data_IF_836535633614
#
_entry.id   IF_836535633614
#
_cell.length_a   1.000
_cell.length_b   1.000
_cell.length_c   1.000
_cell.angle_alpha   90.00
_cell.angle_beta   90.00
_cell.angle_gamma   90.00
#
_symmetry.space_group_name_H-M   'P 1'
#
loop_
_entity.id
_entity.type
_entity.pdbx_description
1 polymer ?
2 water ?
#
# COMPACT_ATOMS: atom_id res chain seq x y z
N UNK A 4 25.47 8.37 6.38
CA UNK A 4 25.83 7.37 5.32
C UNK A 4 24.57 6.80 4.67
N UNK A 5 24.16 7.39 3.56
CA UNK A 5 22.96 6.95 2.85
C UNK A 5 23.28 6.09 1.64
N UNK A 6 23.04 4.78 1.78
CA UNK A 6 23.26 3.83 0.70
C UNK A 6 21.94 3.14 0.38
N UNK A 7 21.51 3.28 -0.87
CA UNK A 7 20.29 2.66 -1.36
C UNK A 7 20.62 1.48 -2.25
N UNK A 8 19.80 0.44 -2.18
CA UNK A 8 19.87 -0.67 -3.12
C UNK A 8 19.19 -0.27 -4.42
N UNK A 9 19.81 -0.60 -5.55
CA UNK A 9 19.32 -0.17 -6.87
C UNK A 9 18.42 -1.23 -7.54
N UNK A 10 17.16 -1.28 -7.08
CA UNK A 10 16.18 -2.25 -7.57
C UNK A 10 15.89 -2.14 -9.07
N UNK A 11 15.94 -0.93 -9.62
CA UNK A 11 15.61 -0.71 -11.04
C UNK A 11 16.68 -1.22 -12.01
N UNK A 12 17.89 -1.47 -11.51
CA UNK A 12 19.02 -1.79 -12.38
C UNK A 12 18.77 -3.04 -13.23
N UNK A 13 18.30 -4.12 -12.61
CA UNK A 13 18.10 -5.37 -13.35
C UNK A 13 17.01 -5.31 -14.44
N UNK A 14 15.79 -4.83 -14.14
CA UNK A 14 14.77 -4.78 -15.20
C UNK A 14 15.17 -3.92 -16.42
N UNK A 15 15.92 -2.87 -16.18
CA UNK A 15 16.44 -2.04 -17.25
C UNK A 15 17.37 -2.85 -18.15
N UNK A 16 18.28 -3.57 -17.53
CA UNK A 16 19.22 -4.41 -18.28
C UNK A 16 18.56 -5.61 -18.96
N UNK A 17 17.49 -6.14 -18.37
CA UNK A 17 16.68 -7.18 -19.02
C UNK A 17 16.05 -6.67 -20.32
N UNK A 18 15.62 -5.41 -20.32
CA UNK A 18 15.03 -4.80 -21.51
C UNK A 18 16.09 -4.69 -22.61
N UNK A 19 17.26 -4.19 -22.24
CA UNK A 19 18.38 -4.03 -23.17
C UNK A 19 18.84 -5.37 -23.77
N UNK A 20 18.87 -6.41 -22.94
CA UNK A 20 19.20 -7.77 -23.41
C UNK A 20 18.19 -8.27 -24.43
N UNK A 21 16.90 -8.10 -24.13
CA UNK A 21 15.83 -8.56 -25.03
C UNK A 21 15.87 -7.82 -26.37
N UNK A 22 16.15 -6.52 -26.33
CA UNK A 22 16.17 -5.69 -27.53
C UNK A 22 17.53 -5.66 -28.24
N UNK A 23 18.49 -6.42 -27.73
CA UNK A 23 19.83 -6.49 -28.33
C UNK A 23 20.49 -5.11 -28.41
N UNK A 24 20.36 -4.33 -27.35
CA UNK A 24 20.99 -3.01 -27.27
C UNK A 24 22.14 -3.06 -26.26
N UNK A 25 23.25 -2.41 -26.57
CA UNK A 25 24.38 -2.33 -25.66
C UNK A 25 24.52 -0.92 -25.10
N UNK A 26 24.64 -0.80 -23.77
CA UNK A 26 24.72 0.51 -23.15
C UNK A 26 26.17 0.99 -22.97
N UNK A 27 26.39 2.33 -23.03
CA UNK A 27 27.72 2.89 -22.83
C UNK A 27 28.05 3.15 -21.36
N UNK A 38 21.68 9.70 -8.75
CA UNK A 38 22.71 9.09 -7.92
C UNK A 38 22.89 7.61 -8.23
N UNK A 39 21.78 6.87 -8.22
CA UNK A 39 21.80 5.44 -8.51
C UNK A 39 22.18 5.20 -9.97
N UNK A 40 22.98 4.15 -10.26
CA UNK A 40 23.35 3.86 -11.64
C UNK A 40 22.16 3.71 -12.60
N UNK A 41 21.04 3.19 -12.12
CA UNK A 41 19.84 3.03 -12.94
C UNK A 41 19.25 4.36 -13.44
N UNK A 42 19.46 5.44 -12.69
CA UNK A 42 18.96 6.76 -13.10
C UNK A 42 19.57 7.20 -14.42
N UNK A 43 20.89 7.10 -14.54
CA UNK A 43 21.59 7.48 -15.78
C UNK A 43 21.26 6.53 -16.93
N UNK A 44 21.14 5.25 -16.63
CA UNK A 44 20.81 4.30 -17.63
C UNK A 44 19.39 4.49 -18.16
N UNK A 45 18.48 4.74 -17.27
CA UNK A 45 17.09 4.97 -17.65
C UNK A 45 17.00 6.17 -18.59
N UNK A 46 17.65 7.27 -18.22
CA UNK A 46 17.71 8.46 -19.06
C UNK A 46 18.22 8.14 -20.46
N UNK A 47 19.31 7.39 -20.52
CA UNK A 47 19.93 7.02 -21.79
C UNK A 47 18.96 6.21 -22.66
N UNK A 48 18.29 5.23 -22.05
CA UNK A 48 17.31 4.40 -22.77
C UNK A 48 16.18 5.27 -23.33
N UNK A 49 15.67 6.16 -22.48
CA UNK A 49 14.57 7.06 -22.87
C UNK A 49 15.00 7.96 -24.03
N UNK A 50 16.12 8.66 -23.87
CA UNK A 50 16.60 9.60 -24.88
C UNK A 50 16.98 8.93 -26.20
N UNK A 51 17.33 7.65 -26.15
CA UNK A 51 17.68 6.89 -27.35
C UNK A 51 16.51 6.08 -27.93
N UNK A 52 15.32 6.23 -27.34
CA UNK A 52 14.14 5.54 -27.86
C UNK A 52 13.79 6.04 -29.25
N UNK A 53 13.37 5.13 -30.12
CA UNK A 53 13.08 5.47 -31.51
C UNK A 53 11.58 5.71 -31.75
N UNK A 54 10.77 5.48 -30.71
CA UNK A 54 9.35 5.75 -30.74
C UNK A 54 8.83 5.75 -29.30
N UNK A 55 7.86 6.64 -28.97
CA UNK A 55 7.29 6.61 -27.61
C UNK A 55 6.68 5.26 -27.21
N UNK A 56 6.18 4.50 -28.19
CA UNK A 56 5.59 3.18 -27.95
C UNK A 56 6.56 2.17 -27.34
N UNK A 57 7.86 2.33 -27.60
CA UNK A 57 8.88 1.47 -26.99
C UNK A 57 8.86 1.57 -25.45
N UNK A 58 8.42 2.70 -24.93
CA UNK A 58 8.24 2.87 -23.48
C UNK A 58 7.28 1.85 -22.88
N UNK A 59 6.27 1.47 -23.64
CA UNK A 59 5.32 0.46 -23.17
C UNK A 59 6.01 -0.89 -22.95
N UNK A 60 6.94 -1.24 -23.86
CA UNK A 60 7.72 -2.47 -23.74
C UNK A 60 8.65 -2.46 -22.53
N UNK A 61 9.30 -1.33 -22.29
CA UNK A 61 10.21 -1.21 -21.15
C UNK A 61 9.44 -1.34 -19.83
N UNK A 62 8.28 -0.71 -19.75
CA UNK A 62 7.43 -0.79 -18.57
C UNK A 62 7.04 -2.22 -18.19
N UNK A 63 6.91 -3.09 -19.20
CA UNK A 63 6.63 -4.52 -18.98
C UNK A 63 7.69 -5.25 -18.18
N UNK A 64 8.94 -4.76 -18.21
CA UNK A 64 10.05 -5.45 -17.56
C UNK A 64 10.11 -5.30 -16.04
N UNK A 65 9.26 -4.46 -15.49
CA UNK A 65 9.20 -4.30 -14.07
C UNK A 65 8.28 -5.32 -13.45
N UNK A 66 8.83 -6.21 -12.67
CA UNK A 66 8.09 -7.26 -12.04
C UNK A 66 7.70 -6.81 -10.63
N UNK A 67 6.65 -7.38 -10.06
CA UNK A 67 6.27 -7.05 -8.69
C UNK A 67 7.45 -7.28 -7.74
N UNK A 68 8.20 -8.36 -7.96
CA UNK A 68 9.38 -8.64 -7.14
C UNK A 68 10.47 -7.55 -7.22
N UNK A 69 10.51 -6.79 -8.31
CA UNK A 69 11.47 -5.68 -8.43
C UNK A 69 11.18 -4.51 -7.48
N UNK A 70 9.98 -4.45 -6.90
CA UNK A 70 9.62 -3.39 -5.96
C UNK A 70 10.03 -3.72 -4.52
N UNK A 71 10.59 -4.90 -4.31
CA UNK A 71 11.08 -5.29 -3.00
C UNK A 71 9.99 -5.48 -1.96
N UNK A 72 10.32 -5.16 -0.71
CA UNK A 72 9.40 -5.43 0.39
C UNK A 72 8.13 -4.57 0.31
N UNK A 73 8.21 -3.40 -0.32
CA UNK A 73 7.02 -2.59 -0.60
C UNK A 73 6.03 -3.33 -1.49
N UNK A 74 6.55 -4.04 -2.49
CA UNK A 74 5.73 -4.87 -3.37
C UNK A 74 5.10 -6.05 -2.66
N UNK A 75 5.79 -6.59 -1.65
CA UNK A 75 5.26 -7.69 -0.85
C UNK A 75 4.08 -7.21 -0.01
N UNK A 76 4.20 -6.00 0.54
CA UNK A 76 3.09 -5.38 1.26
C UNK A 76 1.88 -5.19 0.34
N UNK A 77 2.10 -4.72 -0.88
CA UNK A 77 1.01 -4.59 -1.85
C UNK A 77 0.30 -5.90 -2.12
N UNK A 78 1.09 -6.94 -2.37
CA UNK A 78 0.57 -8.29 -2.66
C UNK A 78 -0.26 -8.90 -1.55
N UNK A 79 0.09 -8.58 -0.32
CA UNK A 79 -0.52 -9.19 0.85
C UNK A 79 -1.59 -8.30 1.49
N UNK A 80 -1.81 -7.11 0.93
CA UNK A 80 -2.86 -6.20 1.39
C UNK A 80 -4.24 -6.86 1.31
N UNK A 81 -5.15 -6.45 2.18
CA UNK A 81 -6.45 -7.12 2.31
C UNK A 81 -7.39 -6.85 1.15
N UNK A 82 -7.44 -5.60 0.71
CA UNK A 82 -8.35 -5.16 -0.33
C UNK A 82 -7.63 -4.24 -1.33
N UNK A 83 -8.24 -4.06 -2.48
CA UNK A 83 -7.72 -3.12 -3.48
C UNK A 83 -7.61 -1.70 -2.90
N UNK A 84 -8.59 -1.30 -2.10
CA UNK A 84 -8.57 0.01 -1.43
C UNK A 84 -7.35 0.19 -0.55
N UNK A 85 -7.00 -0.87 0.18
CA UNK A 85 -5.83 -0.85 1.05
C UNK A 85 -4.54 -0.79 0.24
N UNK A 86 -4.49 -1.55 -0.85
CA UNK A 86 -3.35 -1.49 -1.77
C UNK A 86 -3.14 -0.06 -2.30
N UNK A 87 -4.23 0.63 -2.62
CA UNK A 87 -4.15 2.01 -3.12
C UNK A 87 -3.69 3.01 -2.04
N UNK A 88 -4.01 2.72 -0.77
CA UNK A 88 -3.46 3.51 0.32
C UNK A 88 -1.92 3.45 0.34
N UNK A 89 -1.37 2.26 0.10
CA UNK A 89 0.08 2.08 0.02
C UNK A 89 0.66 2.78 -1.20
N UNK A 90 -0.03 2.66 -2.32
CA UNK A 90 0.38 3.31 -3.56
C UNK A 90 0.41 4.84 -3.37
N UNK A 91 -0.56 5.39 -2.63
CA UNK A 91 -0.62 6.85 -2.38
C UNK A 91 0.56 7.42 -1.59
N UNK A 92 1.29 6.56 -0.89
CA UNK A 92 2.48 7.01 -0.17
C UNK A 92 3.58 7.47 -1.14
N UNK A 93 3.47 7.09 -2.41
CA UNK A 93 4.49 7.38 -3.42
C UNK A 93 5.87 6.95 -2.96
N UNK A 94 5.97 5.73 -2.48
CA UNK A 94 7.21 5.20 -2.01
C UNK A 94 7.56 3.90 -2.69
N UNK A 95 7.13 3.74 -3.91
CA UNK A 95 7.52 2.62 -4.78
C UNK A 95 8.69 3.05 -5.69
N UNK A 96 8.98 2.27 -6.73
CA UNK A 96 10.19 2.46 -7.53
C UNK A 96 10.39 3.84 -8.16
N UNK A 97 9.34 4.35 -8.80
CA UNK A 97 9.43 5.54 -9.64
C UNK A 97 9.19 6.85 -8.87
N UNK A 98 9.37 6.82 -7.54
CA UNK A 98 8.93 7.96 -6.72
C UNK A 98 9.66 9.26 -7.00
N UNK A 99 10.92 9.16 -7.44
CA UNK A 99 11.67 10.36 -7.84
C UNK A 99 11.02 11.06 -9.03
N UNK A 100 10.37 10.28 -9.90
CA UNK A 100 9.76 10.78 -11.13
C UNK A 100 8.27 11.12 -10.97
N UNK A 101 7.71 10.75 -9.81
CA UNK A 101 6.30 10.98 -9.52
C UNK A 101 6.19 12.05 -8.44
N UNK A 102 5.47 13.12 -8.76
CA UNK A 102 5.26 14.22 -7.83
C UNK A 102 4.21 13.83 -6.79
N UNK A 103 3.18 13.10 -7.21
CA UNK A 103 2.15 12.63 -6.29
C UNK A 103 1.16 11.70 -6.96
N UNK A 104 0.51 10.89 -6.14
CA UNK A 104 -0.53 9.98 -6.59
C UNK A 104 -1.79 10.22 -5.78
N UNK A 105 -2.89 10.55 -6.46
CA UNK A 105 -4.17 10.82 -5.82
C UNK A 105 -5.18 9.75 -6.22
N UNK A 106 -6.07 9.42 -5.29
CA UNK A 106 -7.18 8.51 -5.56
C UNK A 106 -8.48 9.25 -5.25
N UNK A 107 -9.30 9.48 -6.26
CA UNK A 107 -10.47 10.33 -6.14
C UNK A 107 -11.76 9.57 -6.42
N UNK A 108 -12.65 9.52 -5.43
CA UNK A 108 -13.99 8.95 -5.60
C UNK A 108 -14.84 9.88 -6.44
N UNK A 109 -15.55 9.32 -7.42
CA UNK A 109 -16.53 10.08 -8.19
C UNK A 109 -17.94 9.71 -7.75
N UNK A 110 -18.89 10.57 -8.08
CA UNK A 110 -20.31 10.29 -7.86
C UNK A 110 -20.89 9.53 -9.06
N UNK A 111 -20.00 8.84 -9.77
CA UNK A 111 -20.27 8.24 -11.08
C UNK A 111 -19.93 6.73 -11.05
N UNK A 112 -19.86 6.16 -9.85
CA UNK A 112 -19.47 4.75 -9.64
C UNK A 112 -18.08 4.42 -10.22
N UNK A 113 -17.17 5.39 -10.20
CA UNK A 113 -15.79 5.16 -10.63
C UNK A 113 -14.81 5.84 -9.71
N UNK A 114 -13.56 5.40 -9.76
CA UNK A 114 -12.49 5.98 -8.99
C UNK A 114 -11.34 6.32 -9.93
N UNK A 115 -10.79 7.52 -9.79
CA UNK A 115 -9.64 7.94 -10.60
C UNK A 115 -8.35 7.81 -9.81
N UNK A 116 -7.37 7.11 -10.38
CA UNK A 116 -6.03 7.06 -9.83
C UNK A 116 -5.16 8.00 -10.66
N UNK A 117 -4.85 9.18 -10.11
CA UNK A 117 -4.14 10.23 -10.84
C UNK A 117 -2.67 10.19 -10.48
N UNK A 118 -1.82 10.00 -11.47
CA UNK A 118 -0.37 10.02 -11.28
C UNK A 118 0.16 11.34 -11.85
N UNK A 119 0.67 12.18 -10.95
CA UNK A 119 1.26 13.47 -11.30
C UNK A 119 2.77 13.27 -11.49
N UNK A 120 3.28 13.66 -12.65
CA UNK A 120 4.67 13.42 -13.00
C UNK A 120 5.53 14.66 -12.75
N UNK A 121 6.73 14.44 -12.20
CA UNK A 121 7.73 15.50 -12.10
C UNK A 121 8.12 15.97 -13.50
N UNK A 122 8.44 17.26 -13.61
CA UNK A 122 8.87 17.83 -14.88
C UNK A 122 10.19 17.25 -15.34
N UNK A 123 10.35 17.15 -16.65
CA UNK A 123 11.63 16.75 -17.25
C UNK A 123 11.99 17.85 -18.26
N UNK A 124 12.38 19.04 -17.76
CA UNK A 124 12.54 20.20 -18.64
C UNK A 124 13.69 20.07 -19.62
N UNK A 125 14.65 19.20 -19.33
CA UNK A 125 15.81 19.00 -20.20
C UNK A 125 15.57 17.93 -21.27
N UNK A 126 14.45 17.22 -21.18
CA UNK A 126 14.12 16.17 -22.13
C UNK A 126 13.21 16.71 -23.23
N UNK A 127 13.39 16.24 -24.48
CA UNK A 127 12.52 16.66 -25.58
C UNK A 127 11.13 16.01 -25.49
N UNK A 128 10.18 16.54 -26.25
CA UNK A 128 8.77 16.13 -26.12
C UNK A 128 8.55 14.63 -26.37
N UNK A 129 9.26 14.05 -27.33
CA UNK A 129 9.12 12.62 -27.62
C UNK A 129 9.59 11.75 -26.44
N UNK A 130 10.68 12.15 -25.81
CA UNK A 130 11.22 11.45 -24.64
C UNK A 130 10.27 11.53 -23.45
N UNK A 131 9.61 12.68 -23.28
CA UNK A 131 8.63 12.85 -22.21
C UNK A 131 7.41 11.94 -22.41
N UNK A 132 7.00 11.73 -23.66
CA UNK A 132 5.92 10.79 -23.96
C UNK A 132 6.36 9.35 -23.74
N UNK A 133 7.59 9.03 -24.18
CA UNK A 133 8.20 7.72 -23.92
C UNK A 133 8.15 7.44 -22.41
N UNK A 134 8.67 8.39 -21.64
CA UNK A 134 8.71 8.33 -20.18
C UNK A 134 7.33 8.03 -19.55
N UNK A 135 6.29 8.75 -19.99
CA UNK A 135 4.95 8.58 -19.45
C UNK A 135 4.41 7.18 -19.76
N UNK A 136 4.76 6.67 -20.94
CA UNK A 136 4.38 5.31 -21.32
C UNK A 136 5.03 4.22 -20.46
N UNK A 137 6.28 4.45 -20.05
CA UNK A 137 6.97 3.50 -19.18
C UNK A 137 6.21 3.40 -17.84
N UNK A 138 5.95 4.54 -17.24
CA UNK A 138 5.25 4.58 -15.95
C UNK A 138 3.82 4.04 -16.06
N UNK A 139 3.11 4.36 -17.14
CA UNK A 139 1.76 3.85 -17.37
C UNK A 139 1.76 2.33 -17.56
N UNK A 140 2.68 1.83 -18.37
CA UNK A 140 2.80 0.38 -18.61
C UNK A 140 3.15 -0.39 -17.33
N UNK A 141 4.09 0.14 -16.54
CA UNK A 141 4.50 -0.50 -15.29
C UNK A 141 3.37 -0.49 -14.26
N UNK A 142 2.68 0.64 -14.14
CA UNK A 142 1.55 0.74 -13.21
C UNK A 142 0.42 -0.20 -13.62
N UNK A 143 0.16 -0.28 -14.93
CA UNK A 143 -0.85 -1.18 -15.47
C UNK A 143 -0.57 -2.63 -15.10
N UNK A 144 0.69 -3.05 -15.26
CA UNK A 144 1.10 -4.40 -14.88
C UNK A 144 0.76 -4.70 -13.41
N UNK A 145 1.02 -3.75 -12.52
CA UNK A 145 0.70 -3.90 -11.10
C UNK A 145 -0.81 -4.04 -10.90
N UNK A 146 -1.58 -3.09 -11.45
CA UNK A 146 -3.05 -3.16 -11.43
C UNK A 146 -3.53 -4.53 -11.93
N UNK A 147 -3.05 -4.94 -13.09
CA UNK A 147 -3.55 -6.12 -13.79
C UNK A 147 -3.34 -7.40 -12.99
N UNK A 148 -2.12 -7.59 -12.48
CA UNK A 148 -1.75 -8.82 -11.78
C UNK A 148 -2.44 -8.93 -10.41
N UNK A 149 -2.79 -7.80 -9.84
CA UNK A 149 -3.13 -7.70 -8.46
C UNK A 149 -4.49 -7.07 -8.13
N UNK A 150 -4.84 -5.99 -8.80
CA UNK A 150 -6.00 -5.17 -8.41
C UNK A 150 -7.27 -5.38 -9.25
N UNK A 151 -7.10 -5.59 -10.55
CA UNK A 151 -8.22 -5.81 -11.45
C UNK A 151 -8.84 -7.19 -11.24
N UNK A 152 -8.03 -8.23 -11.44
CA UNK A 152 -8.49 -9.60 -11.29
C UNK A 152 -9.36 -10.05 -12.44
N UNK A 153 -10.66 -9.78 -12.33
CA UNK A 153 -11.62 -10.16 -13.36
C UNK A 153 -12.17 -8.93 -14.07
N UNK A 154 -12.40 -7.87 -13.31
CA UNK A 154 -12.93 -6.63 -13.87
C UNK A 154 -11.91 -5.94 -14.76
N UNK A 155 -12.35 -4.91 -15.48
CA UNK A 155 -11.48 -4.17 -16.37
C UNK A 155 -11.36 -2.70 -15.99
N UNK A 156 -10.30 -2.09 -16.50
CA UNK A 156 -10.11 -0.65 -16.45
C UNK A 156 -11.24 0.00 -17.25
N UNK A 157 -11.84 1.05 -16.71
CA UNK A 157 -12.89 1.77 -17.44
C UNK A 157 -12.27 2.58 -18.58
N UNK A 158 -11.24 3.34 -18.24
CA UNK A 158 -10.60 4.27 -19.17
C UNK A 158 -9.18 4.56 -18.69
N UNK A 159 -8.30 4.90 -19.64
CA UNK A 159 -6.94 5.35 -19.34
C UNK A 159 -6.67 6.69 -20.04
N UNK A 160 -6.22 7.68 -19.29
CA UNK A 160 -5.80 8.96 -19.86
C UNK A 160 -4.28 9.08 -19.79
N UNK A 161 -3.67 9.35 -20.95
CA UNK A 161 -2.25 9.65 -21.06
C UNK A 161 -2.04 11.11 -21.50
N UNK A 162 -0.81 11.64 -21.35
CA UNK A 162 -0.58 13.05 -21.66
C UNK A 162 -0.96 13.48 -23.08
N UNK A 163 -1.38 14.73 -23.19
CA UNK A 163 -1.82 15.31 -24.47
C UNK A 163 -0.74 15.20 -25.55
N UNK A 164 -1.18 14.92 -26.77
CA UNK A 164 -0.31 14.90 -27.93
C UNK A 164 -1.20 14.89 -29.17
N UNK A 165 -0.61 15.15 -30.34
CA UNK A 165 -1.29 14.90 -31.59
C UNK A 165 -0.89 13.52 -32.08
N UNK A 166 -1.82 12.57 -32.01
CA UNK A 166 -1.53 11.19 -32.40
C UNK A 166 -2.74 10.29 -32.35
N UNK A 167 -2.57 9.09 -32.89
CA UNK A 167 -3.63 8.09 -32.91
C UNK A 167 -3.57 7.20 -31.66
N UNK A 168 -4.74 6.86 -31.12
CA UNK A 168 -4.84 6.04 -29.90
C UNK A 168 -4.87 4.53 -30.15
N UNK A 169 -4.95 4.12 -31.42
CA UNK A 169 -5.14 2.71 -31.78
C UNK A 169 -4.13 1.78 -31.13
N UNK A 170 -2.85 2.07 -31.29
CA UNK A 170 -1.78 1.24 -30.73
C UNK A 170 -1.84 1.12 -29.21
N UNK A 171 -2.37 2.17 -28.56
CA UNK A 171 -2.53 2.18 -27.10
C UNK A 171 -3.75 1.36 -26.66
N UNK A 172 -4.86 1.47 -27.39
CA UNK A 172 -6.03 0.64 -27.13
C UNK A 172 -5.72 -0.82 -27.48
N UNK A 173 -4.87 -1.02 -28.49
CA UNK A 173 -4.32 -2.33 -28.80
C UNK A 173 -3.55 -2.91 -27.61
N UNK A 174 -2.71 -2.08 -27.00
CA UNK A 174 -1.88 -2.51 -25.89
C UNK A 174 -2.67 -2.72 -24.60
N UNK A 175 -3.39 -1.69 -24.16
CA UNK A 175 -4.09 -1.72 -22.87
C UNK A 175 -5.45 -2.40 -22.90
N UNK A 176 -5.99 -2.65 -24.09
CA UNK A 176 -7.28 -3.34 -24.23
C UNK A 176 -8.44 -2.61 -23.53
N UNK A 177 -8.34 -1.29 -23.45
CA UNK A 177 -9.40 -0.46 -22.88
C UNK A 177 -9.42 0.86 -23.65
N UNK A 178 -10.50 1.63 -23.53
CA UNK A 178 -10.48 2.95 -24.13
C UNK A 178 -9.34 3.79 -23.55
N UNK A 179 -8.62 4.49 -24.41
CA UNK A 179 -7.55 5.39 -24.03
C UNK A 179 -7.71 6.69 -24.80
N UNK A 180 -7.36 7.81 -24.18
CA UNK A 180 -7.35 9.08 -24.87
C UNK A 180 -6.20 9.94 -24.34
N UNK A 181 -5.84 10.96 -25.13
CA UNK A 181 -4.78 11.87 -24.78
C UNK A 181 -5.36 13.20 -24.37
N UNK A 182 -5.00 13.66 -23.17
CA UNK A 182 -5.38 14.98 -22.69
C UNK A 182 -4.61 15.32 -21.42
N UNK A 183 -4.36 16.61 -21.22
CA UNK A 183 -3.80 17.11 -19.97
C UNK A 183 -2.39 16.63 -19.67
N UNK A 184 -2.09 16.58 -18.37
CA UNK A 184 -0.76 16.22 -17.89
C UNK A 184 -0.89 15.00 -17.00
N UNK A 185 0.19 14.22 -16.90
CA UNK A 185 0.20 13.02 -16.09
C UNK A 185 -0.65 11.89 -16.65
N UNK A 186 -0.94 10.92 -15.79
CA UNK A 186 -1.66 9.71 -16.15
C UNK A 186 -2.85 9.55 -15.22
N UNK A 187 -4.00 9.13 -15.76
CA UNK A 187 -5.13 8.75 -14.93
C UNK A 187 -5.71 7.42 -15.35
N UNK A 188 -5.77 6.50 -14.38
CA UNK A 188 -6.50 5.23 -14.52
C UNK A 188 -7.87 5.40 -13.89
N UNK A 189 -8.93 5.06 -14.63
CA UNK A 189 -10.28 5.05 -14.10
C UNK A 189 -10.72 3.62 -13.80
N UNK A 190 -11.04 3.36 -12.53
CA UNK A 190 -11.44 2.04 -12.05
C UNK A 190 -12.91 2.03 -11.64
N UNK A 191 -13.58 0.87 -11.78
CA UNK A 191 -14.93 0.77 -11.19
C UNK A 191 -14.85 0.90 -9.67
N UNK A 192 -15.76 1.66 -9.08
CA UNK A 192 -15.70 1.96 -7.65
C UNK A 192 -15.76 0.71 -6.78
N UNK A 193 -16.53 -0.29 -7.21
CA UNK A 193 -16.71 -1.52 -6.40
C UNK A 193 -15.42 -2.31 -6.21
N UNK A 194 -14.45 -2.13 -7.11
CA UNK A 194 -13.14 -2.78 -6.98
C UNK A 194 -12.47 -2.49 -5.64
N UNK A 195 -12.68 -1.31 -5.10
CA UNK A 195 -12.01 -0.88 -3.87
C UNK A 195 -12.21 -1.84 -2.69
N UNK A 196 -13.42 -2.38 -2.55
CA UNK A 196 -13.69 -3.30 -1.44
C UNK A 196 -13.41 -4.78 -1.79
N UNK A 197 -13.03 -5.04 -3.04
CA UNK A 197 -12.66 -6.39 -3.47
C UNK A 197 -11.39 -6.89 -2.79
N UNK A 198 -11.38 -8.17 -2.46
CA UNK A 198 -10.25 -8.82 -1.81
C UNK A 198 -9.06 -8.95 -2.79
N UNK A 199 -7.85 -8.71 -2.32
CA UNK A 199 -6.67 -9.05 -3.12
C UNK A 199 -6.46 -10.57 -3.02
N UNK A 200 -6.27 -11.22 -4.16
CA UNK A 200 -6.25 -12.70 -4.24
C UNK A 200 -5.15 -13.32 -3.37
N UNK A 201 -4.03 -12.61 -3.22
CA UNK A 201 -2.90 -13.06 -2.40
C UNK A 201 -2.89 -12.43 -1.00
N UNK A 202 -4.02 -11.87 -0.58
CA UNK A 202 -4.11 -11.25 0.75
C UNK A 202 -3.59 -12.16 1.85
N UNK A 203 -2.81 -11.59 2.76
CA UNK A 203 -2.36 -12.31 3.95
C UNK A 203 -2.00 -11.26 5.01
N UNK A 204 -2.90 -11.08 5.97
CA UNK A 204 -2.76 -9.97 6.92
C UNK A 204 -1.49 -10.04 7.79
N UNK A 205 -1.04 -11.26 8.09
CA UNK A 205 0.21 -11.43 8.86
C UNK A 205 1.43 -11.00 8.06
N UNK A 206 1.49 -11.43 6.80
CA UNK A 206 2.56 -10.98 5.90
C UNK A 206 2.50 -9.46 5.68
N UNK A 207 1.30 -8.93 5.52
CA UNK A 207 1.09 -7.52 5.32
C UNK A 207 1.65 -6.68 6.46
N UNK A 208 1.25 -7.00 7.70
CA UNK A 208 1.73 -6.26 8.86
C UNK A 208 3.23 -6.40 9.04
N UNK A 209 3.73 -7.63 8.89
CA UNK A 209 5.17 -7.88 8.97
C UNK A 209 5.94 -7.06 7.94
N UNK A 210 5.42 -7.00 6.71
CA UNK A 210 6.08 -6.31 5.60
C UNK A 210 6.09 -4.79 5.80
N UNK A 211 4.98 -4.24 6.30
CA UNK A 211 4.95 -2.81 6.64
C UNK A 211 6.08 -2.49 7.63
N UNK A 212 6.24 -3.34 8.64
CA UNK A 212 7.24 -3.13 9.69
C UNK A 212 8.68 -3.18 9.15
N UNK A 213 8.89 -3.90 8.06
CA UNK A 213 10.19 -3.96 7.41
C UNK A 213 10.49 -2.74 6.51
N UNK A 214 9.47 -1.93 6.23
CA UNK A 214 9.66 -0.71 5.46
C UNK A 214 10.47 0.32 6.24
N UNK A 215 10.91 1.36 5.55
CA UNK A 215 11.71 2.41 6.18
C UNK A 215 10.89 3.25 7.15
N UNK A 216 11.58 4.00 8.00
CA UNK A 216 10.94 4.99 8.89
C UNK A 216 10.01 5.92 8.12
N UNK A 217 10.51 6.46 7.01
CA UNK A 217 9.73 7.40 6.20
C UNK A 217 8.51 6.73 5.59
N UNK A 218 8.68 5.50 5.10
CA UNK A 218 7.55 4.75 4.56
C UNK A 218 6.49 4.55 5.64
N UNK A 219 6.94 4.16 6.83
CA UNK A 219 6.02 3.89 7.95
C UNK A 219 5.20 5.11 8.38
N UNK A 220 5.83 6.27 8.48
CA UNK A 220 5.10 7.49 8.82
C UNK A 220 4.01 7.75 7.77
N UNK A 221 4.38 7.65 6.50
CA UNK A 221 3.46 7.93 5.40
C UNK A 221 2.31 6.94 5.33
N UNK A 222 2.61 5.65 5.41
CA UNK A 222 1.55 4.64 5.30
C UNK A 222 0.61 4.70 6.51
N UNK A 223 1.14 5.03 7.68
CA UNK A 223 0.31 5.21 8.87
C UNK A 223 -0.75 6.30 8.62
N UNK A 224 -0.31 7.42 8.04
CA UNK A 224 -1.22 8.50 7.69
C UNK A 224 -2.27 8.06 6.68
N UNK A 225 -1.84 7.40 5.61
CA UNK A 225 -2.76 6.96 4.56
C UNK A 225 -3.76 5.89 5.03
N UNK A 226 -3.38 5.10 6.03
CA UNK A 226 -4.26 4.03 6.54
C UNK A 226 -5.19 4.49 7.62
N UNK A 227 -5.09 5.75 8.03
CA UNK A 227 -6.03 6.35 8.99
C UNK A 227 -5.44 6.83 10.31
N UNK A 228 -4.12 6.71 10.48
CA UNK A 228 -3.44 7.23 11.67
C UNK A 228 -2.95 6.14 12.61
N UNK A 229 -2.37 6.56 13.73
CA UNK A 229 -1.70 5.63 14.65
C UNK A 229 -2.64 4.68 15.38
N UNK A 230 -3.79 5.18 15.84
CA UNK A 230 -4.80 4.32 16.46
C UNK A 230 -5.18 3.19 15.52
N UNK A 231 -5.54 3.54 14.29
CA UNK A 231 -5.99 2.53 13.33
C UNK A 231 -4.91 1.51 12.99
N UNK A 232 -3.68 2.00 12.84
CA UNK A 232 -2.51 1.18 12.59
C UNK A 232 -2.33 0.14 13.72
N UNK A 233 -2.40 0.60 14.96
CA UNK A 233 -2.25 -0.28 16.10
C UNK A 233 -3.40 -1.28 16.19
N UNK A 234 -4.62 -0.84 15.91
CA UNK A 234 -5.76 -1.77 15.93
C UNK A 234 -5.59 -2.90 14.90
N UNK A 235 -5.18 -2.55 13.69
CA UNK A 235 -4.97 -3.55 12.64
C UNK A 235 -3.88 -4.54 13.03
N UNK A 236 -2.80 -4.01 13.61
CA UNK A 236 -1.69 -4.84 14.07
C UNK A 236 -2.13 -5.84 15.13
N UNK A 237 -2.87 -5.36 16.13
CA UNK A 237 -3.34 -6.24 17.21
C UNK A 237 -4.33 -7.28 16.71
N UNK A 238 -5.16 -6.92 15.75
CA UNK A 238 -6.13 -7.85 15.18
C UNK A 238 -5.48 -9.03 14.47
N UNK A 239 -4.32 -8.79 13.85
CA UNK A 239 -3.54 -9.87 13.24
C UNK A 239 -2.93 -10.79 14.29
N UNK A 240 -2.52 -10.22 15.43
CA UNK A 240 -1.96 -10.97 16.55
C UNK A 240 -3.08 -11.47 17.45
N UNK A 241 -3.78 -12.47 16.96
CA UNK A 241 -5.12 -12.85 17.46
C UNK A 241 -5.26 -12.96 18.98
N UNK A 242 -4.19 -13.37 19.65
CA UNK A 242 -4.22 -13.55 21.10
C UNK A 242 -2.91 -13.16 21.79
N UNK A 243 -2.24 -12.15 21.25
CA UNK A 243 -1.04 -11.58 21.86
C UNK A 243 -1.27 -10.10 22.14
N UNK A 244 -0.77 -9.62 23.26
CA UNK A 244 -0.98 -8.23 23.68
C UNK A 244 0.39 -7.61 24.00
N UNK A 245 1.06 -7.11 22.95
CA UNK A 245 2.47 -6.69 23.06
C UNK A 245 2.67 -5.43 23.87
N UNK A 246 3.90 -5.24 24.34
CA UNK A 246 4.30 -4.00 24.99
C UNK A 246 4.29 -2.85 24.00
N UNK A 247 4.17 -1.62 24.50
CA UNK A 247 4.29 -0.44 23.65
C UNK A 247 5.66 -0.40 22.96
N UNK A 248 6.69 -0.92 23.63
CA UNK A 248 8.03 -1.00 23.05
C UNK A 248 8.03 -1.81 21.76
N UNK A 249 7.39 -2.98 21.78
CA UNK A 249 7.32 -3.85 20.62
C UNK A 249 6.51 -3.21 19.49
N UNK A 250 5.39 -2.57 19.85
CA UNK A 250 4.55 -1.92 18.86
C UNK A 250 5.28 -0.74 18.20
N UNK A 251 5.96 0.08 19.01
CA UNK A 251 6.73 1.21 18.48
C UNK A 251 7.77 0.75 17.46
N UNK A 252 8.44 -0.37 17.77
CA UNK A 252 9.41 -0.99 16.88
C UNK A 252 8.79 -1.34 15.52
N UNK A 253 7.59 -1.94 15.54
CA UNK A 253 6.91 -2.33 14.31
C UNK A 253 6.53 -1.13 13.45
N UNK A 254 6.25 -0.01 14.10
CA UNK A 254 5.86 1.22 13.42
C UNK A 254 7.05 2.14 13.10
N UNK A 255 8.26 1.69 13.45
CA UNK A 255 9.50 2.45 13.21
C UNK A 255 9.48 3.84 13.85
N UNK A 256 9.06 3.89 15.11
CA UNK A 256 9.08 5.11 15.91
C UNK A 256 9.54 4.78 17.32
N UNK A 257 10.00 5.80 18.06
CA UNK A 257 10.30 5.61 19.48
C UNK A 257 8.99 5.56 20.28
N UNK A 258 9.06 5.01 21.48
CA UNK A 258 7.89 4.98 22.38
C UNK A 258 7.38 6.38 22.66
N UNK A 259 8.31 7.29 22.91
CA UNK A 259 7.96 8.68 23.18
C UNK A 259 7.14 9.28 22.05
N UNK A 260 7.61 9.08 20.81
CA UNK A 260 6.90 9.59 19.64
C UNK A 260 5.51 8.98 19.53
N UNK A 261 5.42 7.67 19.74
CA UNK A 261 4.15 6.94 19.66
C UNK A 261 3.13 7.47 20.66
N UNK A 262 3.56 7.65 21.91
CA UNK A 262 2.70 8.20 22.95
C UNK A 262 2.15 9.57 22.53
N UNK A 263 3.05 10.41 22.03
CA UNK A 263 2.68 11.76 21.62
C UNK A 263 1.67 11.77 20.48
N UNK A 264 1.93 10.96 19.45
CA UNK A 264 1.03 10.92 18.30
C UNK A 264 -0.33 10.30 18.64
N UNK A 265 -0.33 9.34 19.56
CA UNK A 265 -1.58 8.81 20.11
C UNK A 265 -2.32 9.88 20.91
N UNK A 266 -1.59 10.64 21.72
CA UNK A 266 -2.19 11.74 22.50
C UNK A 266 -2.81 12.82 21.62
N UNK A 267 -2.24 13.03 20.43
CA UNK A 267 -2.79 14.01 19.47
C UNK A 267 -4.10 13.53 18.86
N UNK A 268 -4.19 12.24 18.53
CA UNK A 268 -5.46 11.63 18.12
C UNK A 268 -6.39 11.48 19.32
N UNK A 269 -5.94 11.93 20.49
CA UNK A 269 -6.76 11.98 21.69
C UNK A 269 -6.93 10.64 22.35
N UNK A 270 -5.91 9.79 22.30
CA UNK A 270 -5.99 8.49 22.96
C UNK A 270 -4.63 8.09 23.55
N UNK A 271 -4.54 6.85 23.99
CA UNK A 271 -3.32 6.32 24.57
C UNK A 271 -3.27 4.83 24.31
N UNK A 272 -2.10 4.25 24.44
CA UNK A 272 -1.90 2.84 24.10
C UNK A 272 -2.80 1.90 24.91
N UNK A 273 -2.88 2.12 26.22
CA UNK A 273 -3.72 1.26 27.09
C UNK A 273 -5.17 1.23 26.63
N UNK A 274 -5.70 2.38 26.25
CA UNK A 274 -7.09 2.49 25.79
C UNK A 274 -7.30 1.74 24.47
N UNK A 275 -6.31 1.81 23.59
CA UNK A 275 -6.37 1.07 22.33
C UNK A 275 -6.35 -0.44 22.61
N UNK A 276 -5.41 -0.88 23.44
CA UNK A 276 -5.31 -2.29 23.82
C UNK A 276 -6.61 -2.83 24.42
N UNK A 277 -7.22 -2.05 25.31
CA UNK A 277 -8.43 -2.48 25.98
C UNK A 277 -9.64 -2.52 25.04
N UNK A 278 -9.64 -1.69 24.00
CA UNK A 278 -10.69 -1.72 23.00
C UNK A 278 -10.69 -3.06 22.27
N UNK A 279 -9.50 -3.52 21.92
CA UNK A 279 -9.32 -4.81 21.24
C UNK A 279 -9.71 -5.96 22.17
N UNK A 280 -9.28 -5.87 23.43
CA UNK A 280 -9.61 -6.87 24.44
C UNK A 280 -11.11 -6.95 24.71
N UNK A 281 -11.72 -5.80 24.96
CA UNK A 281 -13.17 -5.71 25.17
C UNK A 281 -13.90 -6.37 23.99
N UNK A 282 -13.58 -5.92 22.78
CA UNK A 282 -14.18 -6.50 21.58
C UNK A 282 -14.06 -8.04 21.54
N UNK A 283 -12.86 -8.53 21.84
CA UNK A 283 -12.59 -9.97 21.84
C UNK A 283 -13.38 -10.67 22.97
N UNK A 284 -13.54 -9.99 24.10
CA UNK A 284 -14.27 -10.54 25.25
C UNK A 284 -15.76 -10.76 24.98
N UNK A 285 -16.30 -10.03 24.00
CA UNK A 285 -17.71 -10.16 23.61
C UNK A 285 -18.04 -11.58 23.13
N UNK A 286 -17.16 -12.16 22.31
CA UNK A 286 -17.37 -13.51 21.79
C UNK A 286 -16.94 -14.59 22.80
N UNK A 287 -15.98 -14.26 23.66
CA UNK A 287 -15.48 -15.22 24.65
C UNK A 287 -16.49 -15.47 25.78
N UNK A 288 -17.21 -14.42 26.18
CA UNK A 288 -18.20 -14.51 27.25
C UNK A 288 -19.58 -14.97 26.77
N UNK A 289 -19.66 -15.34 25.49
CA UNK A 289 -20.85 -15.97 24.93
C UNK A 289 -20.59 -17.46 24.75
N UNK A 290 -19.32 -17.80 24.51
CA UNK A 290 -18.90 -19.20 24.38
C UNK A 290 -19.14 -19.93 25.71
N UNK A 291 -20.00 -20.93 25.68
CA UNK A 291 -20.40 -21.64 26.90
C UNK A 291 -19.37 -22.66 27.38
N UNK A 292 -18.40 -22.98 26.52
CA UNK A 292 -17.38 -23.97 26.87
C UNK A 292 -16.21 -23.42 27.69
N UNK A 293 -16.05 -22.10 27.71
CA UNK A 293 -14.94 -21.48 28.42
C UNK A 293 -15.25 -21.03 29.85
N UNK A 294 -14.33 -21.33 30.77
CA UNK A 294 -14.38 -20.79 32.12
C UNK A 294 -13.91 -19.34 32.08
N UNK A 295 -14.31 -18.55 33.08
CA UNK A 295 -13.86 -17.15 33.19
C UNK A 295 -12.33 -17.10 33.28
N UNK A 296 -11.75 -18.06 34.00
CA UNK A 296 -10.30 -18.26 34.09
C UNK A 296 -9.65 -18.36 32.70
N UNK A 297 -10.28 -19.09 31.80
CA UNK A 297 -9.74 -19.30 30.44
C UNK A 297 -9.90 -18.05 29.57
N UNK A 298 -10.99 -17.32 29.77
CA UNK A 298 -11.20 -16.04 29.10
C UNK A 298 -10.11 -15.04 29.51
N UNK A 299 -9.81 -14.99 30.80
CA UNK A 299 -8.75 -14.12 31.32
C UNK A 299 -7.40 -14.43 30.67
N UNK A 300 -7.00 -15.69 30.69
CA UNK A 300 -5.72 -16.11 30.11
C UNK A 300 -5.62 -15.76 28.63
N UNK A 301 -6.72 -15.98 27.90
CA UNK A 301 -6.76 -15.69 26.47
C UNK A 301 -6.59 -14.20 26.21
N UNK A 302 -7.17 -13.36 27.06
CA UNK A 302 -7.08 -11.91 26.90
C UNK A 302 -5.78 -11.32 27.47
N UNK A 303 -4.85 -12.18 27.85
CA UNK A 303 -3.51 -11.76 28.25
C UNK A 303 -3.33 -11.38 29.71
N UNK A 304 -4.34 -11.63 30.55
CA UNK A 304 -4.24 -11.34 31.99
C UNK A 304 -3.50 -12.45 32.72
N UNK A 305 -2.78 -12.08 33.77
CA UNK A 305 -1.93 -13.01 34.51
C UNK A 305 -2.71 -13.79 35.53
N UNK A 306 -3.87 -13.28 35.92
CA UNK A 306 -4.81 -14.07 36.73
C UNK A 306 -6.25 -13.60 36.49
N UNK A 307 -7.20 -14.32 37.08
CA UNK A 307 -8.61 -14.08 36.81
C UNK A 307 -9.10 -12.77 37.43
N UNK A 308 -8.62 -12.47 38.64
CA UNK A 308 -9.03 -11.25 39.35
C UNK A 308 -8.70 -9.97 38.61
N UNK A 309 -7.53 -9.92 37.97
CA UNK A 309 -7.15 -8.72 37.21
C UNK A 309 -8.06 -8.54 35.99
N UNK A 310 -8.44 -9.64 35.36
CA UNK A 310 -9.42 -9.58 34.27
C UNK A 310 -10.77 -9.06 34.76
N UNK A 311 -11.25 -9.60 35.88
CA UNK A 311 -12.56 -9.17 36.41
C UNK A 311 -12.59 -7.67 36.67
N UNK A 312 -11.52 -7.13 37.25
CA UNK A 312 -11.43 -5.69 37.50
C UNK A 312 -11.42 -4.87 36.20
N UNK A 313 -10.68 -5.34 35.19
CA UNK A 313 -10.65 -4.68 33.88
C UNK A 313 -12.03 -4.70 33.20
N UNK A 314 -12.65 -5.88 33.16
CA UNK A 314 -13.96 -6.02 32.53
C UNK A 314 -15.01 -5.10 33.19
N UNK A 315 -15.02 -5.12 34.53
CA UNK A 315 -15.85 -4.20 35.31
C UNK A 315 -15.61 -2.75 34.88
N UNK A 316 -14.33 -2.39 34.72
CA UNK A 316 -13.95 -1.03 34.35
C UNK A 316 -14.47 -0.65 32.96
N UNK A 317 -14.54 -1.62 32.05
CA UNK A 317 -15.04 -1.39 30.69
C UNK A 317 -16.56 -1.20 30.69
N UNK A 318 -17.28 -2.23 31.14
CA UNK A 318 -18.74 -2.23 31.01
C UNK A 318 -19.51 -1.73 32.22
N UNK A 319 -18.93 -1.86 33.41
CA UNK A 319 -19.66 -1.52 34.64
C UNK A 319 -20.46 -2.70 35.16
N UNK A 320 -20.25 -3.86 34.55
CA UNK A 320 -20.93 -5.08 34.96
C UNK A 320 -19.94 -6.22 35.20
N UNK A 321 -20.30 -7.15 36.06
CA UNK A 321 -19.44 -8.29 36.39
C UNK A 321 -19.50 -9.32 35.26
N UNK A 322 -18.41 -10.06 35.09
CA UNK A 322 -18.24 -10.95 33.93
C UNK A 322 -19.22 -12.12 33.91
N UNK A 323 -19.49 -12.71 35.07
CA UNK A 323 -20.44 -13.83 35.18
C UNK A 323 -21.88 -13.39 34.97
N UNK A 324 -22.23 -12.20 35.45
CA UNK A 324 -23.56 -11.65 35.25
C UNK A 324 -23.76 -11.29 33.78
N UNK A 325 -22.72 -10.77 33.14
CA UNK A 325 -22.78 -10.42 31.73
C UNK A 325 -23.00 -11.64 30.85
N UNK A 326 -22.31 -12.73 31.18
CA UNK A 326 -22.44 -13.98 30.41
C UNK A 326 -23.88 -14.50 30.39
N UNK A 327 -24.61 -14.30 31.48
CA UNK A 327 -26.01 -14.71 31.55
C UNK A 327 -26.87 -13.75 30.73
N UNK A 328 -26.73 -12.45 31.00
CA UNK A 328 -27.49 -11.44 30.29
C UNK A 328 -26.93 -11.20 28.89
#
# INVERSE_FOLDING_TARGET
SPSENIQYDFEWRPLNNYLAVQRITPPDXRQGSAAEPRLPSEALYEWIVLNGRSPLEGLSLGEHYRLSDYGVAGLALQSAGTVGEALQLIKTNMLLFRKDIRGIAVRRSSCDTVDVDIDLQDKPDWPQSARLYHANVLASAAYAVFRDLLLGELELVRLRLPERNGDVRAYEEYFRVPVYFAGAGITFTLPEELLEAEIATANSAVFQASLALGSKAFNTRVTREMGGYRQRIVALLEVLQDRYPSIAWVARQLKVTERTLRRRLADEGTNYREVLDLVRHDRARQLLRDERLRIEEVAERLGYMDTSSFRHAFRRWTGQCANDYRQARLAGKTARRQGER
#
